data_IF_882936259221
#
_entry.id   IF_882936259221
#
_cell.length_a   1.000
_cell.length_b   1.000
_cell.length_c   1.000
_cell.angle_alpha   90.00
_cell.angle_beta   90.00
_cell.angle_gamma   90.00
#
_symmetry.space_group_name_H-M   'P 1'
#
loop_
_entity.id
_entity.type
_entity.pdbx_description
1 polymer ?
#
# COMPACT_ATOMS: atom_id res chain seq x y z
N UNK A 1 -0.84 -1.40 8.21
CA UNK A 1 -0.41 -1.32 6.39
C UNK A 1 -2.16 -0.82 6.07
N UNK A 2 -2.32 0.39 5.31
CA UNK A 2 -3.73 0.91 4.89
C UNK A 2 -3.95 0.17 3.65
N UNK A 3 -4.40 -0.64 3.43
CA UNK A 3 -4.64 -1.56 2.05
C UNK A 3 -5.94 -1.34 1.65
N UNK A 4 -5.91 -1.67 -0.22
CA UNK A 4 -6.87 -1.05 -0.83
C UNK A 4 -7.62 -2.61 -1.66
N UNK A 5 -8.43 -3.17 -1.24
CA UNK A 5 -8.97 -4.20 -2.26
C UNK A 5 -9.73 -4.10 -4.16
N UNK A 6 -8.74 -4.10 -4.67
CA UNK A 6 -8.70 -4.09 -6.55
C UNK A 6 -9.30 -5.02 -6.76
N UNK A 7 -10.36 -5.22 -7.43
CA UNK A 7 -11.10 -6.26 -8.26
C UNK A 7 -10.01 -6.83 -9.93
N UNK A 8 -10.08 -7.72 -9.93
CA UNK A 8 -9.18 -8.60 -11.15
C UNK A 8 -7.77 -8.41 -10.75
N UNK A 9 -7.16 -8.53 -9.52
CA UNK A 9 -5.94 -8.33 -9.11
C UNK A 9 -5.36 -7.77 -9.92
N UNK A 10 -4.88 -6.56 -9.79
CA UNK A 10 -4.04 -6.17 -10.78
C UNK A 10 -2.51 -6.09 -10.56
N UNK A 11 -1.76 -6.38 -11.23
CA UNK A 11 -0.28 -6.08 -11.03
C UNK A 11 0.46 -5.28 -10.13
N UNK A 12 -0.33 -4.07 -9.39
CA UNK A 12 -0.11 -3.38 -8.53
C UNK A 12 -0.52 -3.71 -7.10
N UNK A 13 -0.94 -5.20 -7.31
CA UNK A 13 -1.54 -5.64 -5.54
C UNK A 13 0.22 -6.60 -5.04
N UNK A 14 -0.18 -6.64 -4.33
CA UNK A 14 1.12 -6.79 -3.75
C UNK A 14 0.74 -7.52 -2.11
N UNK A 15 0.08 -7.53 -1.20
CA UNK A 15 -0.47 -8.24 -0.11
C UNK A 15 -1.41 -9.31 0.17
N UNK A 16 -1.18 -9.75 1.01
CA UNK A 16 -2.78 -10.75 1.29
C UNK A 16 -2.96 -10.70 2.75
N UNK A 17 -4.25 -10.61 3.03
CA UNK A 17 -4.77 -10.16 4.15
C UNK A 17 -5.67 -11.23 4.70
N UNK A 18 -5.33 -11.78 6.07
CA UNK A 18 -6.14 -12.67 6.79
C UNK A 18 -6.26 -12.14 8.08
N UNK A 19 -7.42 -12.10 8.60
CA UNK A 19 -8.02 -12.06 10.19
C UNK A 19 -7.48 -10.87 10.35
N UNK A 20 -7.68 -9.48 9.55
CA UNK A 20 -7.03 -8.51 9.83
C UNK A 20 -5.43 -8.29 9.70
N UNK A 21 -4.68 -9.16 9.37
CA UNK A 21 -3.47 -9.02 9.29
C UNK A 21 -2.56 -9.52 8.31
N UNK A 22 -2.14 -8.67 7.55
CA UNK A 22 -1.04 -8.49 6.34
C UNK A 22 0.13 -9.97 6.94
N UNK A 23 -0.11 -11.09 6.11
CA UNK A 23 0.41 -12.50 6.13
C UNK A 23 1.39 -12.66 4.98
N UNK A 24 1.31 -11.88 3.90
CA UNK A 24 2.44 -11.84 2.84
C UNK A 24 2.57 -10.33 1.60
N UNK A 25 3.65 -10.11 2.04
CA UNK A 25 3.90 -9.03 0.92
C UNK A 25 4.73 -9.19 -0.41
N UNK A 26 4.85 -8.85 -1.05
CA UNK A 26 5.86 -9.12 -2.54
C UNK A 26 5.45 -7.95 -3.45
N UNK A 27 6.33 -7.12 -4.22
CA UNK A 27 5.95 -6.35 -5.27
C UNK A 27 6.60 -7.10 -6.62
N UNK A 28 5.60 -6.88 -7.69
CA UNK A 28 6.23 -7.08 -8.70
C UNK A 28 5.80 -8.92 -9.27
N UNK A 29 4.46 -9.14 -8.55
CA UNK A 29 3.99 -10.83 -8.75
C UNK A 29 3.02 -10.47 -10.07
N UNK A 30 2.85 -11.86 -11.08
CA UNK A 30 1.96 -11.72 -11.77
C UNK A 30 -0.06 -11.43 -11.35
N UNK A 31 -0.14 -10.62 -12.39
CA UNK A 31 -2.11 -10.35 -11.69
C UNK A 31 -2.38 -11.47 -11.64
N UNK A 32 -3.64 -11.44 -10.41
CA UNK A 32 -4.08 -12.32 -9.69
C UNK A 32 -3.72 -13.01 -8.80
N UNK A 33 -2.13 -12.74 -7.86
CA UNK A 33 -1.39 -13.70 -7.13
C UNK A 33 -1.71 -12.95 -5.14
N UNK A 34 -1.97 -11.53 -5.46
CA UNK A 34 -2.44 -10.95 -4.22
C UNK A 34 -3.88 -10.38 -4.76
N UNK A 35 -4.69 -9.93 -3.40
CA UNK A 35 -6.26 -9.72 -2.92
C UNK A 35 -6.07 -8.01 -3.02
N UNK A 36 -5.14 -7.29 -2.29
CA UNK A 36 -4.91 -6.20 -2.20
C UNK A 36 -3.69 -5.46 -2.75
N UNK A 37 -3.52 -4.24 -2.70
CA UNK A 37 -2.67 -3.58 -3.08
C UNK A 37 -2.25 -2.72 -1.49
N UNK A 38 -1.53 -2.23 -1.30
CA UNK A 38 -0.61 -1.47 -0.15
C UNK A 38 -0.92 0.00 -0.56
N UNK A 39 -1.71 0.71 0.20
CA UNK A 39 -2.35 2.05 -0.01
C UNK A 39 -1.40 3.50 0.48
N UNK A 40 -0.11 2.65 0.28
CA UNK A 40 1.31 3.78 0.89
C UNK A 40 1.02 4.58 2.49
N UNK A 41 -0.72 4.17 2.78
CA UNK A 41 -0.17 4.84 4.29
C UNK A 41 -0.14 4.20 5.04
N UNK A 42 0.78 4.31 5.88
CA UNK A 42 1.23 3.28 7.37
C UNK A 42 1.57 4.09 8.82
N UNK A 43 1.22 3.29 9.59
CA UNK A 43 1.27 3.68 10.87
C UNK A 43 2.16 2.94 11.86
N UNK A 44 3.27 3.25 12.54
CA UNK A 44 4.20 2.33 13.25
C UNK A 44 4.58 2.93 14.74
N UNK A 45 4.47 2.33 15.63
CA UNK A 45 5.23 2.48 16.74
C UNK A 45 6.76 2.99 16.75
N UNK A 46 6.74 3.90 17.38
CA UNK A 46 8.69 4.23 17.00
C UNK A 46 9.46 2.99 17.25
N UNK A 47 9.19 2.24 18.15
CA UNK A 47 10.30 1.36 18.34
C UNK A 47 10.54 0.33 17.18
N UNK A 48 9.37 -0.22 16.78
CA UNK A 48 9.19 -0.92 15.35
C UNK A 48 10.29 -0.48 14.29
N UNK A 49 10.83 0.76 14.26
CA UNK A 49 11.73 1.52 13.27
C UNK A 49 13.30 1.63 13.98
N UNK A 50 13.11 1.85 15.29
CA UNK A 50 14.54 2.29 16.16
C UNK A 50 15.36 1.23 15.44
N UNK A 51 15.16 -0.36 15.67
CA UNK A 51 15.76 -1.17 14.89
C UNK A 51 17.08 -1.07 14.01
N UNK A 52 16.83 -0.59 12.85
CA UNK A 52 17.36 -0.18 11.75
C UNK A 52 18.26 1.05 11.86
N UNK A 53 19.25 0.74 11.60
CA UNK A 53 20.36 1.78 11.44
C UNK A 53 20.88 1.98 10.37
N UNK A 54 20.45 1.74 9.06
CA UNK A 54 21.28 1.73 7.68
C UNK A 54 20.22 3.05 7.22
N UNK A 55 20.67 3.77 6.43
CA UNK A 55 20.30 5.18 6.36
C UNK A 55 19.61 4.89 4.78
N UNK A 56 19.74 3.53 3.84
CA UNK A 56 19.04 3.15 2.54
C UNK A 56 18.74 1.70 3.19
N UNK A 57 17.17 1.51 2.85
CA UNK A 57 16.97 0.47 2.21
C UNK A 57 15.41 0.31 2.41
N UNK A 58 15.10 -0.69 1.68
CA UNK A 58 13.39 -1.04 1.17
C UNK A 58 12.69 -1.43 2.27
N UNK A 59 11.72 -0.55 2.59
CA UNK A 59 10.52 -0.79 3.58
C UNK A 59 9.94 -2.16 3.27
N UNK A 60 10.09 -2.64 2.27
CA UNK A 60 9.64 -4.08 2.46
C UNK A 60 10.85 -5.00 3.92
N UNK A 61 11.81 -5.08 3.57
CA UNK A 61 12.41 -5.35 4.90
C UNK A 61 11.30 -4.97 6.23
N UNK A 62 10.78 -3.76 6.59
CA UNK A 62 10.16 -3.78 7.92
C UNK A 62 9.01 -4.63 7.73
N UNK A 63 8.34 -4.58 6.60
CA UNK A 63 7.40 -5.65 6.41
C UNK A 63 7.20 -6.85 6.40
N UNK A 64 8.48 -7.20 5.90
CA UNK A 64 8.98 -8.86 6.27
C UNK A 64 9.11 -9.50 8.04
N UNK A 65 9.81 -8.37 8.71
CA UNK A 65 10.28 -8.51 9.90
C UNK A 65 8.85 -8.72 10.71
N UNK A 66 7.98 -7.43 10.47
CA UNK A 66 6.63 -7.03 11.11
C UNK A 66 5.61 -8.63 10.54
N UNK A 67 5.34 -8.94 9.12
CA UNK A 67 5.06 -10.13 9.28
C UNK A 67 5.29 -11.36 10.13
N UNK A 68 6.56 -11.82 9.93
CA UNK A 68 7.03 -13.11 10.75
C UNK A 68 6.91 -12.72 12.06
N UNK A 69 6.19 -11.55 12.78
CA UNK A 69 6.76 -11.62 14.05
C UNK A 69 4.38 -11.31 14.46
N UNK A 70 3.86 -11.43 13.08
CA UNK A 70 2.48 -11.42 13.21
C UNK A 70 2.24 -10.43 13.91
N UNK A 71 3.14 -9.03 13.33
CA UNK A 71 2.87 -7.23 13.96
C UNK A 71 2.02 -6.35 12.99
N UNK A 72 2.08 -7.19 11.49
CA UNK A 72 1.53 -6.12 10.53
C UNK A 72 0.24 -6.09 10.18
N UNK A 73 -0.82 -5.00 11.43
CA UNK A 73 -2.52 -5.21 11.06
C UNK A 73 -2.56 -4.19 9.66
N UNK A 74 -3.58 -5.16 9.04
CA UNK A 74 -4.10 -4.46 8.23
C UNK A 74 -5.41 -3.46 8.30
N UNK A 75 -5.56 -2.43 7.69
CA UNK A 75 -6.52 -1.70 7.42
C UNK A 75 -7.31 -1.64 6.34
N UNK A 76 -8.33 -1.76 5.77
CA UNK A 76 -9.48 -1.96 4.39
C UNK A 76 -9.32 -0.79 4.61
N UNK A 77 -9.60 0.10 2.92
CA UNK A 77 -10.02 1.60 2.94
C UNK A 77 -10.62 0.85 1.90
N UNK A 78 -11.67 2.29 1.45
CA UNK A 78 -12.83 2.29 0.39
C UNK A 78 -12.31 3.50 -0.42
N UNK A 79 -11.32 4.06 0.25
CA UNK A 79 -11.04 5.25 -0.36
C UNK A 79 -10.58 5.57 -1.83
N UNK A 80 -10.41 5.99 -2.67
CA UNK A 80 -9.85 5.83 -4.29
C UNK A 80 -8.32 6.45 -4.29
N UNK A 81 -8.18 5.26 -4.71
CA UNK A 81 -6.45 5.64 -5.33
C UNK A 81 -6.21 6.06 -6.42
N UNK A 82 -4.83 7.21 -6.17
CA UNK A 82 -4.73 8.12 -7.32
C UNK A 82 -2.99 7.93 -7.53
N UNK A 83 -2.89 7.36 -8.42
CA UNK A 83 -1.59 7.03 -9.11
C UNK A 83 -0.87 8.04 -9.27
N UNK A 84 -0.12 8.74 -9.10
CA UNK A 84 0.85 10.42 -9.30
C UNK A 84 2.56 10.21 -9.53
N UNK A 85 2.83 9.20 -9.52
CA UNK A 85 4.18 8.67 -9.99
C UNK A 85 4.47 8.71 -11.84
N UNK A 86 3.32 8.75 -12.17
CA UNK A 86 3.64 8.89 -14.05
C UNK A 86 2.93 9.96 -14.26
N UNK A 87 3.73 10.02 -15.39
CA UNK A 87 2.93 11.45 -16.53
C UNK A 87 1.26 11.11 -16.62
N UNK A 88 1.01 9.83 -16.92
CA UNK A 88 -0.82 9.74 -17.32
C UNK A 88 -1.58 10.14 -15.85
N UNK A 89 -1.48 9.33 -15.11
CA UNK A 89 -1.43 9.54 -13.59
C UNK A 89 -1.81 10.66 -12.98
N UNK A 90 -0.71 11.49 -13.10
CA UNK A 90 -0.73 12.98 -12.69
C UNK A 90 -1.68 13.44 -13.67
N UNK A 91 -1.50 13.24 -14.88
CA UNK A 91 -2.46 14.03 -16.12
C UNK A 91 -4.41 13.65 -15.53
N UNK A 92 -4.58 12.56 -15.15
CA UNK A 92 -5.70 12.12 -14.76
C UNK A 92 -6.08 12.56 -13.19
N UNK A 93 -5.19 12.50 -12.34
CA UNK A 93 -5.54 13.45 -10.96
C UNK A 93 -5.97 14.60 -11.22
N UNK A 94 -4.88 15.53 -12.05
CA UNK A 94 -5.02 16.91 -12.31
C UNK A 94 -6.86 16.67 -12.69
N UNK A 95 -7.02 16.08 -13.82
CA UNK A 95 -8.99 16.50 -14.28
C UNK A 95 -9.96 16.15 -13.14
N UNK A 96 -9.36 15.03 -12.13
CA UNK A 96 -10.03 14.70 -11.23
C UNK A 96 -10.25 16.10 -10.48
N UNK A 97 -9.09 16.53 -10.22
CA UNK A 97 -9.52 17.62 -9.13
C UNK A 97 -10.12 19.13 -9.55
N UNK A 98 -9.97 19.41 -10.38
CA UNK A 98 -10.37 20.38 -11.39
C UNK A 98 -11.38 19.95 -12.07
N UNK A 99 -12.38 18.97 -11.49
CA UNK A 99 -13.79 18.39 -12.09
C UNK A 99 -14.57 18.92 -10.33
N UNK A 100 -14.04 18.51 -9.15
CA UNK A 100 -14.51 18.44 -8.02
C UNK A 100 -14.10 20.02 -7.24
N UNK A 101 -13.48 20.73 -7.67
CA UNK A 101 -12.65 22.04 -7.07
C UNK A 101 -13.68 23.13 -7.71
N UNK A 102 -14.60 22.78 -9.26
CA UNK A 102 -15.40 23.85 -9.70
C UNK A 102 -16.65 24.02 -8.93
N UNK A 103 -16.81 23.78 -7.69
CA UNK A 103 -18.11 23.36 -6.87
C UNK A 103 -17.45 24.31 -5.75
N UNK A 104 -17.81 26.08 -5.67
CA UNK A 104 -18.05 26.75 -5.14
C UNK A 104 -19.15 27.44 -4.74
#
# INVERSE_FOLDING_TARGET
MTVLKQAGGTSENNCEVRNGMVVRYEKGQPAGTFRFMDYGLLFFNKEALMKYKVENFSTDRIFADLISAGQLAAFETSQPYYEVGSKEGLRRFTRYIESVGGRK
#
